data_IF_072599146669
#
_entry.id   IF_072599146669
#
_cell.length_a   1.000
_cell.length_b   1.000
_cell.length_c   1.000
_cell.angle_alpha   90.00
_cell.angle_beta   90.00
_cell.angle_gamma   90.00
#
_symmetry.space_group_name_H-M   'P 1'
#
loop_
_entity.id
_entity.type
_entity.pdbx_description
1 polymer ?
#
# COMPACT_ATOMS: atom_id res chain seq x y z
N UNK A 1 -26.56 -43.95 -8.56
CA UNK A 1 -27.20 -42.40 -8.62
C UNK A 1 -26.89 -41.68 -6.84
N UNK A 2 -25.80 -41.82 -5.83
CA UNK A 2 -26.01 -41.11 -4.57
C UNK A 2 -24.47 -40.10 -5.18
N UNK A 3 -25.27 -38.87 -5.96
CA UNK A 3 -23.83 -38.06 -5.49
C UNK A 3 -24.32 -36.89 -4.25
N UNK A 4 -23.03 -37.71 -3.50
CA UNK A 4 -22.71 -36.96 -2.29
C UNK A 4 -22.52 -35.20 -2.07
N UNK A 5 -23.67 -34.69 -2.24
CA UNK A 5 -23.61 -33.49 -1.73
C UNK A 5 -22.83 -32.74 -1.00
N UNK A 6 -21.47 -32.20 -1.06
CA UNK A 6 -20.83 -32.55 0.16
C UNK A 6 -20.95 -30.75 0.30
N UNK A 7 -21.76 -30.30 1.70
CA UNK A 7 -22.46 -29.24 1.56
C UNK A 7 -20.55 -27.79 1.53
N UNK A 8 -20.63 -27.15 0.73
CA UNK A 8 -19.70 -25.83 0.70
C UNK A 8 -20.36 -25.11 1.22
N UNK A 9 -20.38 -25.22 2.65
CA UNK A 9 -20.27 -24.12 3.46
C UNK A 9 -19.38 -23.82 4.65
N UNK A 10 -17.90 -23.99 3.91
CA UNK A 10 -16.76 -23.70 4.72
C UNK A 10 -16.69 -22.21 4.53
N UNK A 11 -16.81 -21.30 5.44
CA UNK A 11 -16.55 -19.87 5.60
C UNK A 11 -15.31 -19.16 4.89
N UNK A 12 -14.94 -18.59 4.62
CA UNK A 12 -13.45 -18.18 4.69
C UNK A 12 -12.75 -18.24 5.59
N UNK A 13 -10.90 -18.38 4.97
CA UNK A 13 -9.87 -19.17 5.76
C UNK A 13 -9.75 -17.99 6.42
N UNK A 14 -8.76 -17.75 7.64
CA UNK A 14 -8.36 -16.81 8.48
C UNK A 14 -7.35 -16.28 7.71
N UNK A 15 -6.76 -16.32 7.23
CA UNK A 15 -5.85 -15.98 5.83
C UNK A 15 -6.59 -15.04 5.13
N UNK A 16 -7.80 -15.05 4.21
CA UNK A 16 -8.91 -14.42 3.74
C UNK A 16 -9.09 -13.17 4.47
N UNK A 17 -9.62 -13.35 5.74
CA UNK A 17 -9.97 -12.35 6.54
C UNK A 17 -8.52 -11.42 6.87
N UNK A 18 -7.35 -11.64 7.36
CA UNK A 18 -6.54 -11.30 7.85
C UNK A 18 -5.52 -10.30 6.37
N UNK A 19 -5.75 -10.66 5.36
CA UNK A 19 -4.76 -9.92 4.33
C UNK A 19 -6.28 -9.20 3.23
N UNK A 20 -7.60 -9.44 3.41
CA UNK A 20 -8.34 -8.10 3.58
C UNK A 20 -8.25 -7.05 4.46
N UNK A 21 -8.03 -7.39 5.61
CA UNK A 21 -7.96 -6.78 6.98
C UNK A 21 -6.85 -5.23 6.31
N UNK A 22 -5.90 -6.55 6.06
CA UNK A 22 -4.22 -5.57 6.42
C UNK A 22 -4.22 -4.68 4.69
N UNK A 23 -4.99 -5.48 3.56
CA UNK A 23 -5.31 -4.33 2.33
C UNK A 23 -6.08 -3.33 2.67
N UNK A 24 -7.13 -3.61 2.91
CA UNK A 24 -7.75 -2.27 3.94
C UNK A 24 -7.39 -1.09 4.12
N UNK A 25 -6.55 -1.36 5.33
CA UNK A 25 -5.77 -0.94 6.21
C UNK A 25 -4.55 -0.17 5.13
N UNK A 26 -3.66 -0.41 4.44
CA UNK A 26 -2.75 -0.20 3.78
C UNK A 26 -3.61 1.06 2.40
N UNK A 27 -4.62 0.12 1.85
CA UNK A 27 -5.64 2.03 1.42
C UNK A 27 -5.92 2.53 1.56
N UNK A 28 -6.74 2.78 3.23
CA UNK A 28 -6.83 3.87 3.64
C UNK A 28 -5.48 4.66 4.24
N UNK A 29 -4.19 4.33 4.42
CA UNK A 29 -3.49 5.02 4.58
C UNK A 29 -2.60 5.55 3.38
N UNK A 30 -2.75 4.69 2.22
CA UNK A 30 -1.99 5.44 0.92
C UNK A 30 -3.01 6.13 0.38
N UNK A 31 -4.29 6.38 0.59
CA UNK A 31 -5.23 7.77 -0.17
C UNK A 31 -5.04 8.86 1.12
N UNK A 32 -4.54 8.65 2.14
CA UNK A 32 -4.26 9.61 3.29
C UNK A 32 -3.62 10.43 3.19
N UNK A 33 -2.31 9.49 2.71
CA UNK A 33 -0.71 9.97 2.37
C UNK A 33 -0.62 10.82 0.81
N UNK A 34 -1.58 10.53 0.24
CA UNK A 34 -1.66 10.98 -1.08
C UNK A 34 -2.23 12.58 -1.22
N UNK A 35 -3.28 12.93 -0.09
CA UNK A 35 -4.15 13.56 0.12
C UNK A 35 -2.96 14.78 0.72
N UNK A 36 -2.61 14.57 1.93
CA UNK A 36 -1.87 15.32 2.87
C UNK A 36 -0.48 15.78 2.24
N UNK A 37 0.13 14.55 1.57
CA UNK A 37 1.51 15.14 0.44
C UNK A 37 0.93 16.61 -0.62
N UNK A 38 -0.20 16.20 -1.52
CA UNK A 38 -0.50 17.52 -1.84
C UNK A 38 -0.73 18.56 -1.29
N UNK A 39 -1.53 18.34 0.34
CA UNK A 39 -1.54 19.55 0.80
C UNK A 39 -0.40 20.35 1.56
N UNK A 40 0.36 19.28 2.11
CA UNK A 40 1.83 19.99 2.45
C UNK A 40 2.40 20.71 1.56
N UNK A 41 2.60 20.38 0.34
CA UNK A 41 3.08 20.81 -1.11
C UNK A 41 2.99 22.11 -1.22
N UNK A 42 0.79 22.24 -1.56
CA UNK A 42 0.89 23.54 -1.44
C UNK A 42 1.10 24.88 -0.25
N UNK A 43 0.44 24.23 0.69
CA UNK A 43 0.03 25.06 1.93
C UNK A 43 1.53 25.19 2.95
N UNK A 44 2.52 24.52 3.21
CA UNK A 44 3.47 24.54 4.07
C UNK A 44 4.87 24.70 3.10
N UNK A 45 5.00 24.34 1.55
CA UNK A 45 5.81 24.60 1.03
C UNK A 45 5.77 25.78 -0.03
N UNK A 46 4.40 26.36 0.15
CA UNK A 46 4.21 27.38 -0.97
C UNK A 46 4.36 27.09 -2.55
N UNK A 47 4.28 26.30 -2.69
CA UNK A 47 4.36 25.35 -4.20
C UNK A 47 2.86 25.95 -5.07
N UNK A 48 2.53 26.19 -6.29
CA UNK A 48 1.46 26.52 -6.69
C UNK A 48 0.69 25.14 -6.99
N UNK A 49 -0.56 25.26 -7.00
CA UNK A 49 -1.72 23.63 -6.68
C UNK A 49 -1.04 23.16 -8.05
N UNK A 50 -1.08 23.83 -9.11
CA UNK A 50 -0.52 22.87 -10.11
C UNK A 50 0.62 22.21 -9.89
N UNK A 51 1.57 23.04 -9.61
CA UNK A 51 2.55 22.27 -9.53
C UNK A 51 3.36 21.38 -8.44
N UNK A 52 2.26 21.11 -7.41
CA UNK A 52 2.01 20.60 -6.07
C UNK A 52 1.26 18.85 -6.75
N UNK A 53 0.04 19.49 -7.63
CA UNK A 53 -0.41 18.35 -8.45
C UNK A 53 0.29 17.54 -9.18
N UNK A 54 1.13 18.05 -9.67
CA UNK A 54 2.42 17.10 -10.55
C UNK A 54 3.47 16.58 -9.40
N UNK A 55 3.74 17.30 -8.60
CA UNK A 55 4.48 16.19 -7.77
C UNK A 55 4.46 15.44 -7.74
N UNK A 56 2.76 15.29 -6.64
CA UNK A 56 2.36 14.49 -6.31
C UNK A 56 1.68 13.24 -7.06
N UNK A 57 1.41 14.03 -8.40
CA UNK A 57 0.94 12.71 -9.29
C UNK A 57 2.11 12.22 -9.77
N UNK A 58 3.50 12.36 -10.01
CA UNK A 58 4.98 11.75 -10.32
C UNK A 58 5.07 10.97 -9.41
N UNK A 59 4.93 11.24 -7.81
CA UNK A 59 5.23 10.59 -6.59
C UNK A 59 4.10 9.18 -6.58
N UNK A 60 2.86 9.65 -7.13
CA UNK A 60 2.25 8.61 -7.08
C UNK A 60 2.26 7.34 -8.53
N UNK A 61 2.27 8.24 -9.60
CA UNK A 61 2.94 7.44 -10.74
C UNK A 61 3.85 6.21 -10.83
N UNK A 62 5.27 6.99 -10.01
CA UNK A 62 6.13 6.33 -9.20
C UNK A 62 6.03 4.74 -8.46
N UNK A 63 4.91 5.30 -7.92
CA UNK A 63 4.84 4.25 -7.01
C UNK A 63 3.82 2.89 -7.56
N UNK A 64 3.43 3.44 -8.74
CA UNK A 64 2.35 2.11 -9.45
C UNK A 64 3.54 1.89 -10.44
N UNK A 65 4.84 2.15 -10.32
CA UNK A 65 6.22 1.80 -11.81
C UNK A 65 6.78 1.02 -10.65
N UNK A 66 7.20 1.32 -9.16
CA UNK A 66 8.06 0.31 -8.80
C UNK A 66 7.61 -0.93 -8.60
N UNK A 67 6.51 -1.58 -8.40
CA UNK A 67 6.24 -2.88 -8.39
C UNK A 67 7.13 -3.66 -9.62
N UNK A 68 6.93 -3.21 -10.94
CA UNK A 68 7.61 -3.88 -11.90
C UNK A 68 8.95 -4.32 -11.71
N UNK A 69 9.51 -3.32 -11.01
CA UNK A 69 11.48 -3.67 -10.57
C UNK A 69 11.61 -4.50 -8.97
N UNK A 70 10.25 -4.18 -8.30
CA UNK A 70 10.53 -4.37 -6.49
C UNK A 70 9.84 -5.96 -7.07
N UNK A 71 8.71 -6.73 -7.56
CA UNK A 71 8.28 -7.61 -7.90
C UNK A 71 9.62 -8.83 -8.08
N UNK A 72 10.02 -8.40 -9.50
CA UNK A 72 11.19 -9.03 -9.45
C UNK A 72 12.22 -9.42 -8.99
N UNK A 73 12.71 -8.05 -8.15
CA UNK A 73 13.67 -8.48 -7.17
C UNK A 73 12.98 -8.94 -5.74
N UNK A 74 12.10 -8.88 -5.53
CA UNK A 74 10.81 -9.77 -4.55
C UNK A 74 11.18 -11.01 -5.01
N UNK A 75 11.16 -11.45 -5.94
CA UNK A 75 11.00 -13.22 -6.14
C UNK A 75 12.20 -13.59 -5.84
N UNK A 76 13.79 -12.68 -5.98
CA UNK A 76 15.22 -13.04 -6.28
C UNK A 76 15.29 -13.62 -4.64
N UNK A 77 14.66 -12.54 -3.53
CA UNK A 77 15.59 -12.86 -2.24
C UNK A 77 14.12 -13.93 -1.20
N UNK A 78 12.97 -14.20 -2.31
CA UNK A 78 11.98 -15.12 -1.18
C UNK A 78 11.17 -13.94 -0.75
N UNK A 79 9.81 -14.61 -0.83
CA UNK A 79 8.33 -14.38 -0.22
C UNK A 79 8.73 -14.00 1.28
N UNK A 80 9.05 -14.84 1.93
CA UNK A 80 9.23 -14.33 3.65
C UNK A 80 9.65 -13.06 3.55
N UNK A 81 11.23 -13.07 2.95
CA UNK A 81 11.37 -11.88 3.40
C UNK A 81 11.26 -10.63 2.69
N UNK A 82 10.71 -11.13 1.28
CA UNK A 82 9.87 -9.26 1.14
C UNK A 82 8.92 -8.85 1.34
N UNK A 83 8.63 -9.64 2.38
CA UNK A 83 7.23 -9.38 3.26
C UNK A 83 7.60 -8.80 4.20
N UNK A 84 8.78 -9.06 4.96
CA UNK A 84 9.56 -8.69 6.15
C UNK A 84 9.42 -7.25 5.86
N UNK A 85 10.46 -6.95 4.61
CA UNK A 85 10.85 -5.57 4.01
C UNK A 85 9.96 -4.46 3.92
N UNK A 86 8.61 -5.34 2.99
CA UNK A 86 7.45 -4.69 3.10
C UNK A 86 7.16 -3.58 4.38
N UNK A 87 6.71 -4.65 5.09
CA UNK A 87 5.88 -4.06 6.56
C UNK A 87 7.23 -3.11 7.40
N UNK A 88 8.45 -3.24 7.11
CA UNK A 88 9.73 -2.59 8.34
C UNK A 88 9.45 -0.83 7.34
N UNK A 89 9.64 -0.66 5.66
CA UNK A 89 9.26 0.06 5.12
C UNK A 89 7.94 0.52 5.27
N UNK A 90 7.02 0.25 5.13
CA UNK A 90 6.00 0.67 5.31
C UNK A 90 5.57 1.42 6.58
N UNK A 91 5.91 0.77 8.06
CA UNK A 91 6.17 1.41 9.47
C UNK A 91 6.98 2.74 9.37
N UNK A 92 8.31 2.40 9.06
CA UNK A 92 8.91 3.36 9.03
C UNK A 92 8.61 4.76 7.88
N UNK A 93 8.09 4.70 6.85
CA UNK A 93 7.43 5.64 6.11
C UNK A 93 6.18 6.34 6.84
N UNK A 94 5.38 5.23 7.13
CA UNK A 94 4.16 6.12 7.56
C UNK A 94 4.29 6.90 9.05
N UNK A 95 5.31 6.17 9.92
CA UNK A 95 5.86 7.21 11.36
C UNK A 95 7.13 8.24 10.88
N UNK A 96 7.26 8.44 9.96
CA UNK A 96 8.34 9.54 9.37
C UNK A 96 7.07 10.65 9.01
N UNK A 97 6.00 10.66 8.46
CA UNK A 97 5.02 11.45 7.97
C UNK A 97 4.16 11.51 9.23
N UNK A 98 4.16 10.77 10.36
CA UNK A 98 3.47 11.24 11.59
C UNK A 98 4.06 12.02 12.37
N UNK A 99 5.35 11.88 12.43
CA UNK A 99 6.73 12.80 13.25
C UNK A 99 6.82 14.10 12.97
N UNK A 100 6.97 14.15 11.36
CA UNK A 100 7.47 15.25 10.68
C UNK A 100 6.42 16.05 10.14
N UNK A 101 6.41 17.54 11.10
CA UNK A 101 5.05 18.55 10.35
C UNK A 101 4.95 18.64 8.91
#
# INVERSE_FOLDING_TARGET
MIESSKNVSKGFTKAFWVSNTVELFERMAYYAVVIVLTIYLSSILGFNDLEASMISGLCSGGLYLLPIFTGAYADKIGFRKSMIVAFSLLSVGYLGLGILP
#
